data_IF_425051341105
#
_entry.id   IF_425051341105
#
_cell.length_a   1.000
_cell.length_b   1.000
_cell.length_c   1.000
_cell.angle_alpha   90.00
_cell.angle_beta   90.00
_cell.angle_gamma   90.00
#
_symmetry.space_group_name_H-M   'P 1'
#
loop_
_entity.id
_entity.type
_entity.pdbx_description
1 polymer ?
#
# COMPACT_ATOMS: atom_id res chain seq x y z
N UNK A 1 -8.60 40.78 3.74
CA UNK A 1 -9.64 39.79 3.10
C UNK A 1 -8.34 38.30 3.52
N UNK A 2 -8.57 37.45 4.12
CA UNK A 2 -7.71 36.12 4.35
C UNK A 2 -8.38 35.05 3.29
N UNK A 3 -7.99 35.05 2.58
CA UNK A 3 -8.54 33.71 1.77
C UNK A 3 -8.27 32.10 2.37
N UNK A 4 -9.32 31.88 3.14
CA UNK A 4 -9.25 30.21 3.54
C UNK A 4 -9.28 29.20 2.56
N UNK A 5 -8.25 28.54 2.22
CA UNK A 5 -8.01 27.79 1.77
C UNK A 5 -8.87 26.49 2.29
N UNK A 6 -9.67 26.41 0.93
CA UNK A 6 -11.31 25.03 1.42
C UNK A 6 -10.44 23.93 0.50
N UNK A 7 -10.21 23.07 1.68
CA UNK A 7 -9.07 21.91 1.42
C UNK A 7 -10.64 20.45 1.46
N UNK A 8 -11.45 21.12 0.75
CA UNK A 8 -13.07 19.99 0.43
C UNK A 8 -12.52 19.24 -0.87
N UNK A 9 -13.05 17.81 -0.46
CA UNK A 9 -12.90 17.07 -1.43
C UNK A 9 -11.46 16.12 -1.49
N UNK A 10 -10.92 15.51 -0.58
CA UNK A 10 -9.43 14.77 -0.38
C UNK A 10 -9.52 13.60 0.26
N UNK A 11 -10.47 12.80 -0.85
CA UNK A 11 -10.18 10.93 0.10
C UNK A 11 -9.23 10.43 -0.95
N UNK A 12 -8.30 11.48 -1.86
CA UNK A 12 -6.86 10.95 -2.95
C UNK A 12 -5.95 12.03 -3.05
N UNK A 13 -6.51 13.41 -2.55
CA UNK A 13 -4.76 14.41 -2.78
C UNK A 13 -4.17 14.74 -1.83
N UNK A 14 -3.63 13.56 -0.33
CA UNK A 14 -2.63 13.97 0.06
C UNK A 14 -1.53 13.19 -1.06
N UNK A 15 -0.10 13.80 -1.51
CA UNK A 15 1.08 13.73 -2.92
C UNK A 15 0.68 14.51 -4.22
N UNK A 16 -0.09 15.82 -4.27
CA UNK A 16 0.02 16.71 -4.82
C UNK A 16 0.88 17.90 -4.64
N UNK A 17 2.01 17.76 -5.26
CA UNK A 17 3.25 19.04 -4.41
C UNK A 17 2.89 19.81 -5.52
N UNK A 18 3.07 21.66 -4.81
CA UNK A 18 3.11 22.48 -5.10
C UNK A 18 4.36 22.56 -6.45
N UNK A 19 4.22 23.08 -7.54
CA UNK A 19 5.07 23.01 -8.38
C UNK A 19 5.88 24.22 -8.15
N UNK A 20 6.98 24.65 -7.77
CA UNK A 20 7.95 25.71 -8.17
C UNK A 20 9.18 25.15 -9.72
N UNK A 21 8.71 25.89 -10.66
CA UNK A 21 9.71 25.90 -11.49
C UNK A 21 11.36 26.51 -11.63
N UNK A 22 11.96 25.98 -11.42
CA UNK A 22 13.37 26.54 -11.88
C UNK A 22 14.18 25.53 -12.73
N UNK A 23 14.06 26.46 -14.24
CA UNK A 23 15.11 25.35 -15.34
C UNK A 23 16.07 25.74 -14.45
N UNK A 24 16.88 24.53 -15.06
CA UNK A 24 18.28 24.50 -15.25
C UNK A 24 18.73 23.39 -16.30
N UNK A 25 19.27 24.07 -17.90
CA UNK A 25 19.36 23.76 -18.57
C UNK A 25 21.04 22.58 -18.45
N UNK A 26 21.18 21.45 -19.18
CA UNK A 26 22.40 20.45 -19.22
C UNK A 26 24.06 21.14 -20.02
N UNK A 27 25.23 21.02 -18.83
CA UNK A 27 26.59 20.94 -19.46
C UNK A 27 26.61 19.65 -19.34
N UNK A 28 26.71 18.49 -19.81
CA UNK A 28 28.14 18.00 -20.89
C UNK A 28 29.26 17.31 -19.75
N UNK A 29 29.24 16.20 -20.65
CA UNK A 29 30.70 15.47 -20.63
C UNK A 29 31.70 14.91 -19.39
N UNK A 30 31.25 13.58 -19.12
CA UNK A 30 32.87 12.84 -19.48
C UNK A 30 32.71 11.27 -18.91
N UNK A 31 32.84 10.51 -19.90
CA UNK A 31 33.26 9.05 -19.22
C UNK A 31 34.74 9.12 -20.34
N UNK A 32 35.63 8.64 -19.84
CA UNK A 32 35.78 7.07 -20.46
C UNK A 32 37.08 6.46 -19.03
N UNK A 33 36.85 4.84 -19.39
CA UNK A 33 37.73 3.79 -19.50
C UNK A 33 38.53 3.89 -18.15
N UNK A 34 38.78 2.76 -17.40
CA UNK A 34 39.61 1.39 -18.30
C UNK A 34 40.38 0.32 -17.29
N UNK A 35 39.79 -1.37 -17.42
CA UNK A 35 40.99 -1.77 -17.60
C UNK A 35 40.67 -2.83 -15.59
N UNK A 36 41.10 -3.91 -15.53
CA UNK A 36 41.18 -5.06 -15.81
C UNK A 36 41.92 -6.39 -15.13
N UNK A 37 40.85 -7.63 -15.31
CA UNK A 37 41.20 -8.86 -15.60
C UNK A 37 41.92 -9.95 -14.23
N UNK A 38 41.27 -10.99 -14.16
CA UNK A 38 41.95 -11.99 -13.83
C UNK A 38 41.53 -12.51 -12.36
N UNK A 39 40.42 -13.56 -12.43
CA UNK A 39 40.88 -15.21 -12.58
C UNK A 39 41.96 -16.17 -11.80
N UNK A 40 40.76 -16.72 -11.05
CA UNK A 40 41.40 -18.36 -10.99
C UNK A 40 40.24 -19.38 -10.28
N UNK A 41 39.80 -20.25 -11.14
CA UNK A 41 39.68 -21.60 -10.60
C UNK A 41 39.84 -22.14 -9.41
N UNK A 42 38.90 -23.34 -8.58
CA UNK A 42 39.07 -24.60 -8.95
C UNK A 42 37.92 -25.19 -7.28
N UNK A 43 37.11 -26.21 -8.12
CA UNK A 43 37.17 -27.14 -7.84
C UNK A 43 36.96 -28.24 -6.60
N UNK A 44 36.13 -29.17 -6.03
CA UNK A 44 35.31 -30.23 -6.58
C UNK A 44 34.76 -31.13 -5.64
N UNK A 45 34.02 -31.60 -5.84
CA UNK A 45 33.27 -32.98 -5.34
C UNK A 45 32.44 -32.68 -4.04
N UNK A 46 31.02 -33.62 -3.92
CA UNK A 46 30.13 -35.32 -4.15
C UNK A 46 30.04 -35.80 -3.32
N UNK A 47 29.01 -36.66 -3.27
CA UNK A 47 28.84 -37.76 -2.06
C UNK A 47 27.78 -37.48 -1.65
N UNK A 48 26.26 -38.01 -2.07
CA UNK A 48 25.61 -39.06 -2.12
C UNK A 48 25.61 -40.14 -0.75
N UNK A 49 24.41 -40.16 0.03
CA UNK A 49 24.29 -41.72 -0.26
C UNK A 49 22.79 -42.14 0.21
N UNK A 50 22.33 -42.88 0.02
CA UNK A 50 20.97 -43.69 0.24
C UNK A 50 20.61 -44.17 1.31
N UNK A 51 19.53 -44.71 1.59
CA UNK A 51 18.37 -45.54 1.52
C UNK A 51 17.55 -46.15 2.25
N UNK A 52 15.96 -46.23 1.88
CA UNK A 52 15.33 -47.18 2.44
C UNK A 52 13.99 -47.27 3.22
N UNK A 53 13.08 -46.64 2.66
CA UNK A 53 11.56 -48.08 2.99
C UNK A 53 10.79 -48.34 3.90
N UNK A 54 9.80 -48.05 4.09
CA UNK A 54 8.33 -49.78 4.75
C UNK A 54 7.60 -48.75 4.80
N UNK A 55 6.90 -49.57 4.35
CA UNK A 55 5.43 -49.09 3.92
C UNK A 55 3.75 -49.12 5.10
N UNK A 56 2.70 -49.24 4.32
CA UNK A 56 1.53 -49.24 5.14
C UNK A 56 1.00 -48.87 6.18
N UNK A 57 -0.01 -48.07 5.90
CA UNK A 57 -1.69 -48.53 6.53
C UNK A 57 -2.91 -47.34 6.32
N UNK A 58 -3.89 -47.93 5.45
CA UNK A 58 -5.25 -46.77 5.29
C UNK A 58 -5.45 -46.35 6.65
N UNK A 59 -5.77 -45.35 6.63
CA UNK A 59 -6.68 -44.18 7.00
C UNK A 59 -7.20 -43.49 6.44
N UNK A 60 -8.71 -43.63 5.95
CA UNK A 60 -9.65 -42.71 5.19
C UNK A 60 -9.93 -42.23 6.42
N UNK A 61 -9.16 -40.50 6.57
CA UNK A 61 -9.87 -39.32 7.21
C UNK A 61 -10.20 -38.63 6.01
N UNK A 62 -11.85 -38.58 6.28
CA UNK A 62 -12.27 -37.33 5.35
C UNK A 62 -11.70 -36.35 6.13
N UNK A 63 -11.17 -35.66 5.74
CA UNK A 63 -10.60 -34.59 5.78
C UNK A 63 -11.07 -33.15 4.87
N UNK A 64 -12.17 -32.46 4.88
CA UNK A 64 -12.85 -31.31 3.96
C UNK A 64 -11.64 -31.03 4.17
N UNK A 65 -10.90 -31.05 3.37
CA UNK A 65 -9.88 -30.02 2.75
C UNK A 65 -10.60 -28.94 1.86
N UNK A 66 -10.88 -28.30 3.08
CA UNK A 66 -11.15 -26.69 2.65
C UNK A 66 -9.84 -26.16 2.85
N UNK A 67 -9.38 -25.99 1.39
CA UNK A 67 -7.77 -25.24 1.51
C UNK A 67 -8.21 -24.15 1.31
N UNK A 68 -7.91 -23.47 3.07
CA UNK A 68 -7.12 -21.95 3.26
C UNK A 68 -6.37 -21.89 2.64
N UNK A 69 -6.78 -21.38 1.09
CA UNK A 69 -5.35 -20.64 0.39
C UNK A 69 -4.96 -19.38 0.97
N UNK A 70 -4.23 -19.34 2.48
CA UNK A 70 -3.86 -18.17 2.55
C UNK A 70 -2.64 -18.02 1.68
N UNK A 71 -3.11 -16.44 1.17
CA UNK A 71 -1.84 -15.69 0.37
C UNK A 71 -0.62 -15.93 0.82
N UNK A 72 0.26 -16.09 0.00
CA UNK A 72 1.48 -15.66 0.63
C UNK A 72 2.00 -14.34 1.03
N UNK A 73 2.59 -14.31 2.51
CA UNK A 73 2.32 -12.89 3.28
C UNK A 73 3.10 -12.02 2.51
N UNK A 74 4.30 -12.02 1.65
CA UNK A 74 4.40 -10.62 0.58
C UNK A 74 3.70 -10.63 -0.59
N UNK A 75 2.82 -11.70 -1.08
CA UNK A 75 1.58 -10.87 -1.59
C UNK A 75 0.99 -9.68 -1.07
N UNK A 76 0.38 -10.30 0.20
CA UNK A 76 -0.41 -9.54 0.91
C UNK A 76 0.24 -8.33 1.27
N UNK A 77 1.46 -8.19 1.66
CA UNK A 77 1.95 -7.07 2.11
C UNK A 77 2.46 -6.17 0.70
N UNK A 78 2.28 -6.69 -0.86
CA UNK A 78 2.48 -5.42 -1.61
C UNK A 78 0.79 -4.72 -1.83
N UNK A 79 -0.16 -5.32 -1.74
CA UNK A 79 -1.24 -4.71 -1.46
C UNK A 79 -1.07 -3.62 -0.27
N UNK A 80 -1.12 -3.96 0.44
CA UNK A 80 -0.81 -3.56 1.87
C UNK A 80 0.10 -2.08 1.63
N UNK A 81 1.43 -2.20 1.01
CA UNK A 81 2.01 -1.22 0.81
C UNK A 81 1.77 0.04 0.40
N UNK A 82 0.34 -0.14 -0.55
CA UNK A 82 -0.04 0.77 -0.76
C UNK A 82 -1.67 0.92 -0.35
N UNK A 83 -1.81 0.67 0.96
CA UNK A 83 -2.93 1.01 2.11
C UNK A 83 -4.22 0.66 1.89
N UNK A 84 -4.43 0.10 0.73
CA UNK A 84 -6.18 -0.27 0.92
C UNK A 84 -6.12 -2.28 0.80
N UNK A 85 -6.67 -2.59 2.13
CA UNK A 85 -6.95 -3.83 2.77
C UNK A 85 -7.89 -4.15 2.37
N UNK A 86 -9.06 -3.23 1.65
CA UNK A 86 -10.24 -3.61 1.27
C UNK A 86 -9.67 -4.37 -0.88
N UNK A 87 -8.94 -4.46 -0.96
CA UNK A 87 -8.24 -4.62 -2.22
C UNK A 87 -7.21 -6.22 -2.14
N UNK A 88 -7.38 -6.63 -1.36
CA UNK A 88 -6.43 -7.86 -0.67
C UNK A 88 -7.51 -8.92 -1.74
N UNK A 89 -6.77 -9.98 -2.64
CA UNK A 89 -7.55 -11.04 -2.27
C UNK A 89 -8.23 -11.98 -1.67
N UNK A 90 -9.48 -12.45 -1.73
CA UNK A 90 -9.89 -13.77 -0.66
C UNK A 90 -9.08 -14.74 -0.92
N UNK A 91 -9.16 -14.94 -2.00
CA UNK A 91 -8.63 -17.18 -2.78
C UNK A 91 -7.48 -17.31 -3.74
N UNK A 92 -8.03 -16.58 -4.26
CA UNK A 92 -6.76 -16.06 -5.70
C UNK A 92 -6.17 -15.39 -5.85
N UNK A 93 -4.98 -15.36 -6.62
CA UNK A 93 -4.15 -14.46 -6.97
C UNK A 93 -4.85 -13.85 -8.31
N UNK A 94 -4.78 -12.26 -8.56
CA UNK A 94 -5.94 -11.42 -9.15
C UNK A 94 -4.65 -10.60 -10.32
N UNK A 95 -4.97 -10.69 -11.55
CA UNK A 95 -4.09 -10.66 -13.01
C UNK A 95 -4.34 -8.95 -12.77
N UNK A 96 -5.69 -8.60 -12.53
CA UNK A 96 -6.26 -7.42 -12.70
C UNK A 96 -7.67 -6.38 -12.24
N UNK A 97 -7.24 -5.54 -11.49
CA UNK A 97 -8.90 -5.08 -11.11
C UNK A 97 -9.13 -3.82 -11.75
N UNK A 98 -10.50 -3.73 -11.65
CA UNK A 98 -11.05 -2.44 -12.32
C UNK A 98 -11.90 -2.02 -11.03
N UNK A 99 -12.07 -1.02 -10.97
CA UNK A 99 -13.13 -0.29 -9.71
C UNK A 99 -13.86 0.77 -11.05
N UNK A 100 -14.95 0.94 -10.75
CA UNK A 100 -15.46 1.75 -11.26
C UNK A 100 -16.50 2.95 -10.56
N UNK A 101 -16.61 3.85 -10.82
CA UNK A 101 -17.14 4.77 -10.07
C UNK A 101 -17.75 6.44 -10.87
N UNK A 102 -17.54 7.14 -10.64
CA UNK A 102 -17.72 8.38 -11.84
C UNK A 102 -16.32 8.54 -12.73
N UNK A 103 -15.28 7.67 -12.39
CA UNK A 103 -13.78 7.32 -12.68
C UNK A 103 -13.55 6.56 -12.60
N UNK A 104 -12.65 5.64 -13.83
CA UNK A 104 -12.57 4.26 -13.93
C UNK A 104 -10.89 4.46 -13.07
N UNK A 105 -10.87 3.49 -11.95
CA UNK A 105 -9.48 2.82 -11.26
C UNK A 105 -8.76 1.32 -11.93
N UNK A 106 -7.82 1.37 -12.07
CA UNK A 106 -7.49 0.27 -12.71
C UNK A 106 -6.16 -0.26 -11.46
N UNK A 107 -5.64 -1.63 -11.50
CA UNK A 107 -4.45 -1.62 -10.85
C UNK A 107 -4.45 -3.50 -11.92
N UNK A 108 -2.77 -3.68 -11.96
CA UNK A 108 -2.48 -4.57 -12.65
C UNK A 108 -1.00 -5.62 -12.01
N UNK A 109 -1.57 -6.75 -11.97
CA UNK A 109 -0.88 -7.62 -10.86
C UNK A 109 0.85 -8.42 -12.07
N UNK A 110 1.72 -8.89 -11.78
CA UNK A 110 2.60 -9.62 -12.41
C UNK A 110 1.99 -10.92 -11.92
N UNK A 111 2.72 -12.07 -12.60
CA UNK A 111 2.37 -13.46 -13.00
C UNK A 111 2.41 -14.27 -11.22
N UNK A 112 3.11 -13.78 -10.10
CA UNK A 112 3.15 -13.77 -9.06
C UNK A 112 2.66 -13.50 -7.63
N UNK A 113 1.35 -12.51 -7.99
CA UNK A 113 0.43 -11.46 -7.44
C UNK A 113 0.82 -9.95 -7.11
N UNK A 114 1.96 -9.70 -7.47
CA UNK A 114 2.72 -8.61 -6.65
C UNK A 114 2.13 -7.17 -7.11
N UNK A 115 1.75 -6.18 -6.69
CA UNK A 115 1.15 -4.88 -7.62
C UNK A 115 2.38 -4.71 -8.12
N UNK A 116 2.11 -4.55 -9.90
CA UNK A 116 3.06 -3.95 -11.05
C UNK A 116 2.75 -2.74 -11.28
N UNK A 117 1.41 -2.41 -11.41
CA UNK A 117 1.04 -0.49 -11.53
C UNK A 117 -0.36 -0.23 -11.19
N UNK A 118 -0.61 0.85 -11.08
CA UNK A 118 -1.94 1.02 -11.02
C UNK A 118 -2.34 2.63 -11.68
N UNK A 119 -3.11 2.54 -11.67
CA UNK A 119 -3.74 4.26 -12.18
C UNK A 119 -5.50 5.07 -11.63
N UNK A 120 -4.35 4.86 -10.31
CA UNK A 120 -5.81 5.43 -9.65
C UNK A 120 -6.63 7.03 -9.84
N UNK A 121 -7.22 7.38 -10.82
CA UNK A 121 -7.89 8.84 -11.44
C UNK A 121 -6.75 9.57 -11.40
N UNK A 122 -5.55 9.22 -12.34
CA UNK A 122 -4.44 10.08 -12.70
C UNK A 122 -3.52 9.59 -11.69
N UNK A 123 -3.53 9.20 -10.44
CA UNK A 123 -2.17 8.80 -9.77
C UNK A 123 -1.35 7.72 -10.42
N UNK A 124 -0.67 7.74 -10.87
CA UNK A 124 -0.30 6.62 -11.08
C UNK A 124 1.56 5.91 -10.56
N UNK A 125 1.07 4.80 -10.36
CA UNK A 125 2.49 4.04 -9.89
C UNK A 125 2.93 2.89 -10.67
N UNK A 126 4.17 2.42 -10.71
CA UNK A 126 4.77 1.24 -11.57
C UNK A 126 6.11 0.97 -11.20
N UNK A 127 5.89 -0.06 -10.46
CA UNK A 127 7.06 -1.39 -9.69
C UNK A 127 7.58 -2.39 -10.73
N UNK A 128 8.91 -2.27 -10.62
CA UNK A 128 9.38 -2.73 -11.63
C UNK A 128 10.50 -3.57 -10.76
N UNK A 129 9.81 -5.05 -10.51
CA UNK A 129 10.76 -6.09 -9.44
C UNK A 129 12.47 -6.70 -9.81
N UNK A 130 12.73 -5.95 -11.22
CA UNK A 130 13.69 -6.92 -11.57
C UNK A 130 14.73 -5.86 -11.67
N UNK A 131 14.70 -4.85 -12.17
CA UNK A 131 15.15 -2.97 -11.96
C UNK A 131 15.28 -2.58 -10.54
N UNK A 132 14.63 -2.49 -9.62
CA UNK A 132 14.11 -2.49 -7.98
C UNK A 132 13.73 -0.58 -8.39
N UNK A 133 12.79 -0.87 -9.04
CA UNK A 133 12.51 0.80 -9.43
C UNK A 133 11.20 1.03 -9.15
N UNK A 134 10.64 2.35 -8.36
CA UNK A 134 9.47 2.50 -8.50
C UNK A 134 8.58 4.11 -8.98
N UNK A 135 8.23 4.11 -10.03
CA UNK A 135 7.57 5.43 -10.58
C UNK A 135 6.82 5.84 -10.18
N UNK A 136 5.96 6.82 -9.13
CA UNK A 136 5.17 7.73 -8.96
C UNK A 136 4.74 8.98 -9.23
N UNK A 137 3.57 9.23 -9.29
CA UNK A 137 3.30 10.86 -9.62
C UNK A 137 1.91 10.91 -10.71
N UNK A 138 1.54 11.77 -11.27
CA UNK A 138 0.03 12.62 -11.59
C UNK A 138 0.50 12.50 -12.88
N UNK A 139 0.03 12.66 -14.09
CA UNK A 139 0.25 12.89 -15.36
C UNK A 139 1.68 12.90 -16.17
N UNK A 140 1.92 14.01 -15.97
CA UNK A 140 3.12 14.38 -16.51
C UNK A 140 4.51 14.69 -15.66
N UNK A 141 4.11 14.73 -14.28
CA UNK A 141 5.25 14.71 -13.55
C UNK A 141 5.44 13.01 -12.85
N UNK A 142 6.13 12.94 -13.56
CA UNK A 142 6.48 11.03 -12.49
C UNK A 142 7.77 11.01 -11.83
N UNK A 143 7.92 10.78 -10.46
CA UNK A 143 9.21 10.83 -10.06
C UNK A 143 9.80 9.12 -9.84
N UNK A 144 11.19 8.89 -10.02
CA UNK A 144 11.49 7.54 -9.70
C UNK A 144 12.88 7.37 -8.73
N UNK A 145 12.37 6.15 -7.87
CA UNK A 145 12.69 5.57 -7.14
C UNK A 145 13.49 4.67 -6.60
N UNK A 146 14.82 4.46 -6.57
CA UNK A 146 15.28 3.38 -6.25
C UNK A 146 14.55 2.57 -5.17
N UNK A 147 14.37 1.07 -5.21
CA UNK A 147 13.92 0.42 -4.36
C UNK A 147 14.58 -0.70 -3.73
N UNK A 148 14.94 -0.93 -2.67
CA UNK A 148 15.55 -2.12 -1.11
C UNK A 148 14.60 -2.86 -1.05
N UNK A 149 14.45 -4.24 -1.32
CA UNK A 149 13.87 -5.46 -1.08
C UNK A 149 14.01 -6.26 -0.10
N UNK A 150 13.55 -7.16 0.49
CA UNK A 150 14.42 -8.31 1.06
C UNK A 150 14.26 -9.49 0.33
N UNK A 151 14.97 -10.32 1.05
CA UNK A 151 14.83 -11.91 0.41
C UNK A 151 13.32 -12.24 -0.48
N UNK A 152 12.58 -11.66 0.28
CA UNK A 152 10.85 -12.36 -0.16
C UNK A 152 10.40 -11.14 -1.59
N UNK A 153 10.85 -10.18 -1.57
CA UNK A 153 10.66 -9.14 -2.74
C UNK A 153 9.34 -7.89 -1.64
N UNK A 154 9.57 -8.16 -0.65
CA UNK A 154 9.32 -6.90 0.49
C UNK A 154 9.42 -5.57 0.16
N UNK A 155 8.88 -4.68 -0.50
CA UNK A 155 9.62 -3.55 -0.06
C UNK A 155 9.98 -2.74 1.11
N UNK A 156 11.47 -2.77 1.97
CA UNK A 156 11.96 -2.31 2.82
C UNK A 156 12.45 -0.70 3.08
N UNK A 157 12.50 -0.47 1.49
CA UNK A 157 12.56 1.19 1.43
C UNK A 157 12.60 2.06 0.47
N UNK A 158 12.54 3.03 -0.18
CA UNK A 158 13.14 3.38 -1.29
C UNK A 158 14.24 4.78 -1.35
N UNK A 159 14.71 5.03 -2.02
CA UNK A 159 15.31 6.19 -2.20
C UNK A 159 14.89 7.34 -3.36
N UNK A 160 15.16 8.53 -3.60
CA UNK A 160 14.85 9.50 -4.32
C UNK A 160 16.35 9.54 -5.41
N UNK A 161 16.73 10.44 -6.18
CA UNK A 161 18.01 10.74 -7.42
C UNK A 161 18.93 11.10 -6.40
N UNK A 162 18.60 11.81 -5.22
CA UNK A 162 19.31 12.59 -4.32
C UNK A 162 20.02 11.57 -3.44
N UNK A 163 19.76 10.78 -3.66
CA UNK A 163 20.00 8.93 -2.48
C UNK A 163 19.51 9.15 -1.04
N UNK A 164 18.63 10.12 -1.10
CA UNK A 164 17.41 10.61 0.27
C UNK A 164 16.68 9.34 0.26
N UNK A 165 16.43 8.62 1.42
CA UNK A 165 15.67 7.62 2.06
C UNK A 165 14.12 7.88 1.86
N UNK A 166 13.49 8.05 1.21
CA UNK A 166 11.98 8.33 0.86
C UNK A 166 11.00 7.49 1.17
N UNK A 167 11.21 6.07 1.69
CA UNK A 167 10.30 5.34 2.35
C UNK A 167 11.05 4.32 3.33
N UNK A 168 10.55 3.74 4.15
CA UNK A 168 10.91 2.92 5.27
C UNK A 168 9.58 1.63 5.66
N UNK A 169 9.84 0.44 5.14
CA UNK A 169 8.60 -0.39 5.86
C UNK A 169 9.10 -1.31 6.62
N UNK A 170 8.23 -1.44 7.79
CA UNK A 170 8.57 -2.38 8.83
C UNK A 170 7.51 -3.49 9.04
N UNK A 171 8.09 -4.82 9.36
CA UNK A 171 7.39 -5.84 9.28
C UNK A 171 7.14 -6.58 11.06
N UNK A 172 6.36 -7.60 11.51
CA UNK A 172 6.45 -8.12 12.46
C UNK A 172 7.15 -9.62 12.36
N UNK A 173 7.36 -10.51 12.88
CA UNK A 173 7.70 -11.78 13.81
C UNK A 173 6.99 -12.66 12.22
N UNK A 174 5.74 -12.65 12.03
CA UNK A 174 5.32 -13.27 10.51
C UNK A 174 5.94 -13.12 9.67
N UNK A 175 6.58 -11.94 9.31
CA UNK A 175 6.75 -11.02 7.87
C UNK A 175 5.72 -10.49 7.59
N UNK A 176 5.13 -9.96 8.22
CA UNK A 176 3.36 -8.77 7.82
C UNK A 176 3.90 -7.30 8.14
N UNK A 177 3.42 -6.76 6.81
CA UNK A 177 3.75 -5.70 6.86
C UNK A 177 3.08 -4.54 8.26
N UNK A 178 3.90 -3.84 9.29
CA UNK A 178 3.18 -3.19 10.05
C UNK A 178 3.38 -1.71 9.70
N UNK A 179 4.31 -0.93 9.37
CA UNK A 179 4.13 0.20 9.35
C UNK A 179 4.67 0.68 8.06
N UNK A 180 4.61 1.46 7.82
CA UNK A 180 5.09 2.55 6.21
C UNK A 180 5.17 4.09 7.08
N UNK A 181 6.71 4.42 6.90
CA UNK A 181 6.93 6.01 6.63
C UNK A 181 6.73 6.35 5.07
N UNK A 182 6.29 7.35 4.87
CA UNK A 182 6.76 8.01 3.28
C UNK A 182 7.48 9.59 3.92
N UNK A 183 8.78 9.72 3.71
CA UNK A 183 9.59 11.54 4.35
C UNK A 183 9.62 11.90 3.07
N UNK A 184 9.20 12.56 2.61
CA UNK A 184 9.96 13.70 1.45
C UNK A 184 9.66 13.17 -0.38
N UNK A 185 8.28 12.11 0.03
CA UNK A 185 8.09 11.21 -1.24
C UNK A 185 7.04 12.22 -2.08
N UNK A 186 7.51 12.09 -3.69
CA UNK A 186 6.78 12.93 -4.48
C UNK A 186 7.27 13.92 -4.38
N UNK A 187 8.61 14.90 -3.79
CA UNK A 187 8.76 16.33 -3.68
C UNK A 187 8.06 16.64 -2.89
N UNK A 188 7.08 16.49 -2.14
CA UNK A 188 6.36 17.15 -1.13
C UNK A 188 6.91 17.30 0.16
N UNK A 189 6.71 18.13 0.99
CA UNK A 189 7.05 18.33 2.84
C UNK A 189 6.93 17.35 4.02
N UNK A 190 5.31 16.49 2.57
CA UNK A 190 4.61 15.61 4.31
C UNK A 190 5.27 14.42 4.61
N UNK A 191 5.56 14.40 5.72
CA UNK A 191 5.82 13.07 5.67
C UNK A 191 4.14 12.53 6.27
N UNK A 192 4.46 11.10 6.05
CA UNK A 192 2.89 10.05 5.81
C UNK A 192 3.45 8.91 6.29
N UNK A 193 2.66 8.17 7.88
CA UNK A 193 3.14 7.08 8.32
C UNK A 193 1.39 6.37 8.50
N UNK A 194 1.73 5.27 7.58
CA UNK A 194 0.56 3.87 7.54
C UNK A 194 0.72 2.73 8.90
N UNK A 195 0.20 2.44 9.78
CA UNK A 195 0.44 1.66 11.06
C UNK A 195 -0.97 0.40 10.44
N UNK A 196 -0.41 -0.89 10.26
CA UNK A 196 -1.42 -1.80 10.21
C UNK A 196 -1.58 -2.67 11.56
N UNK A 197 -2.46 -2.69 12.04
CA UNK A 197 -3.23 -3.53 13.31
C UNK A 197 -3.64 -4.74 12.68
N UNK A 198 -3.28 -6.29 13.15
CA UNK A 198 -3.83 -7.72 12.96
C UNK A 198 -4.35 -8.09 13.71
N UNK A 199 -5.63 -8.87 13.49
CA UNK A 199 -6.28 -9.57 14.46
C UNK A 199 -6.76 -10.98 14.09
N UNK A 200 -6.55 -12.12 14.36
CA UNK A 200 -6.77 -13.55 13.74
C UNK A 200 -6.28 -13.36 12.39
N UNK A 201 -4.99 -12.79 11.89
CA UNK A 201 -4.64 -13.11 10.62
C UNK A 201 -4.81 -12.14 9.76
N UNK A 202 -6.19 -11.25 10.08
CA UNK A 202 -6.56 -10.59 9.06
C UNK A 202 -6.36 -8.93 9.30
N UNK A 203 -6.58 -8.28 8.63
CA UNK A 203 -6.27 -6.71 9.20
C UNK A 203 -7.36 -6.09 9.44
N UNK A 204 -7.09 -5.69 11.04
CA UNK A 204 -8.18 -4.94 11.89
C UNK A 204 -8.70 -3.25 11.69
N UNK A 205 -7.69 -2.89 11.33
CA UNK A 205 -7.43 -1.55 11.69
C UNK A 205 -6.05 -0.96 11.14
N UNK A 206 -6.52 0.50 10.22
CA UNK A 206 -5.37 0.65 10.00
C UNK A 206 -4.98 2.40 10.12
N UNK A 207 -3.99 3.02 10.82
CA UNK A 207 -3.99 4.21 11.59
C UNK A 207 -3.21 4.93 10.31
N UNK A 208 -3.31 6.14 10.24
CA UNK A 208 -3.16 6.98 9.39
C UNK A 208 -2.69 8.37 10.09
N UNK A 209 -1.13 8.97 9.37
CA UNK A 209 -0.95 10.27 10.07
C UNK A 209 0.26 10.64 9.13
N UNK A 210 0.02 12.24 9.27
CA UNK A 210 0.69 13.03 8.00
C UNK A 210 0.80 14.52 8.35
N UNK A 211 2.17 14.79 8.61
CA UNK A 211 2.81 15.81 9.40
C UNK A 211 3.74 16.43 8.70
N UNK A 212 3.59 17.64 8.49
CA UNK A 212 4.92 18.55 8.09
C UNK A 212 6.05 18.89 9.00
N UNK A 213 7.13 18.48 8.47
CA UNK A 213 8.31 18.72 8.79
C UNK A 213 8.14 20.09 9.03
N UNK A 214 8.43 20.61 9.92
CA UNK A 214 8.40 22.43 10.40
C UNK A 214 10.15 22.70 10.08
N UNK A 215 11.22 21.80 11.30
CA UNK A 215 12.30 21.67 11.42
C UNK A 215 12.13 20.80 11.62
N UNK A 216 14.25 20.32 12.25
CA UNK A 216 14.40 19.05 12.78
C UNK A 216 14.09 18.63 13.92
N UNK A 217 13.21 19.13 14.52
CA UNK A 217 12.92 19.26 16.17
C UNK A 217 11.25 19.06 15.80
N UNK A 218 10.50 19.85 15.43
CA UNK A 218 9.45 20.13 15.36
C UNK A 218 8.39 19.95 14.22
N UNK A 219 7.40 18.48 14.47
CA UNK A 219 6.69 18.57 13.19
C UNK A 219 5.15 18.88 13.79
N UNK A 220 4.65 19.43 12.58
CA UNK A 220 2.92 19.43 12.72
C UNK A 220 2.42 18.86 12.53
N UNK A 221 1.81 18.07 13.11
CA UNK A 221 0.37 17.15 12.47
C UNK A 221 -1.05 17.55 11.62
N UNK A 222 -0.88 17.23 10.18
CA UNK A 222 -1.99 17.80 9.59
C UNK A 222 -2.91 16.44 9.28
N UNK A 223 -2.77 15.55 9.45
CA UNK A 223 -3.43 14.69 9.11
C UNK A 223 -3.45 13.55 10.01
N UNK A 224 -4.47 12.73 11.06
CA UNK A 224 -4.78 11.92 11.64
C UNK A 224 -6.13 11.27 11.47
N UNK A 225 -6.14 9.79 11.00
CA UNK A 225 -7.37 9.28 10.49
C UNK A 225 -6.87 7.54 11.01
N UNK A 226 -8.19 7.09 11.11
CA UNK A 226 -8.62 5.64 11.27
C UNK A 226 -9.51 4.71 10.36
N UNK A 227 -8.80 3.75 10.20
CA UNK A 227 -9.68 2.66 9.11
C UNK A 227 -9.94 1.48 9.61
N UNK A 228 -11.07 1.23 10.56
CA UNK A 228 -11.42 0.06 10.84
C UNK A 228 -11.83 -1.01 9.90
N UNK A 229 -11.62 -1.99 9.68
CA UNK A 229 -11.70 -3.16 8.91
C UNK A 229 -12.46 -4.37 9.09
N UNK A 230 -13.43 -4.85 9.19
CA UNK A 230 -14.77 -5.76 9.21
C UNK A 230 -14.98 -6.45 8.03
N UNK A 231 -14.96 -7.73 9.02
CA UNK A 231 -15.51 -8.98 7.96
C UNK A 231 -16.44 -9.74 8.51
N UNK A 232 -17.70 -10.41 7.76
CA UNK A 232 -18.35 -11.20 7.95
C UNK A 232 -17.89 -12.26 8.55
N UNK A 233 -19.17 -13.58 8.85
CA UNK A 233 -18.74 -14.86 9.61
C UNK A 233 -18.22 -15.80 8.03
N UNK A 234 -18.06 -15.52 6.79
CA UNK A 234 -17.68 -16.37 5.88
C UNK A 234 -16.39 -15.14 5.88
N UNK A 235 -15.19 -14.68 6.65
CA UNK A 235 -14.23 -13.56 6.37
C UNK A 235 -13.85 -13.04 5.01
N UNK A 236 -15.53 -12.59 4.24
CA UNK A 236 -15.73 -11.59 3.17
C UNK A 236 -15.51 -10.11 4.29
N UNK A 237 -14.80 -9.31 3.46
CA UNK A 237 -14.92 -7.89 3.64
C UNK A 237 -16.32 -7.58 3.47
N UNK A 238 -16.92 -7.32 4.55
CA UNK A 238 -17.95 -6.25 4.61
C UNK A 238 -18.38 -4.86 4.94
N UNK A 239 -17.36 -4.27 5.97
CA UNK A 239 -17.22 -2.91 5.68
C UNK A 239 -16.08 -2.64 6.19
N UNK A 240 -16.01 -1.46 5.44
CA UNK A 240 -14.47 -0.60 6.20
C UNK A 240 -15.54 1.05 6.58
N UNK A 241 -14.86 1.92 7.78
CA UNK A 241 -15.35 2.65 8.25
C UNK A 241 -13.68 3.68 9.02
N UNK A 242 -14.09 4.49 8.20
CA UNK A 242 -12.75 5.54 7.77
C UNK A 242 -12.87 6.51 8.72
N UNK A 243 -12.59 6.88 10.20
CA UNK A 243 -12.95 8.19 10.94
C UNK A 243 -11.70 9.24 10.63
N UNK A 244 -12.14 10.54 10.32
CA UNK A 244 -10.57 11.60 10.06
C UNK A 244 -11.08 12.65 11.51
N UNK A 245 -10.23 12.86 12.18
CA UNK A 245 -10.14 14.13 13.19
C UNK A 245 -10.42 15.21 13.17
N UNK A 246 -11.01 16.02 13.49
CA UNK A 246 -10.24 17.79 13.57
C UNK A 246 -9.35 17.58 14.80
N UNK A 247 -8.31 18.48 13.56
CA UNK A 247 -6.93 18.73 14.42
C UNK A 247 -7.15 20.43 14.78
N UNK A 248 -6.82 20.62 16.19
CA UNK A 248 -6.42 21.89 16.53
C UNK A 248 -5.33 22.60 15.51
N UNK A 249 -4.87 24.31 15.84
CA UNK A 249 -4.34 25.20 15.16
C UNK A 249 -2.43 24.47 15.67
N UNK A 250 -2.46 23.39 16.35
CA UNK A 250 -1.34 22.99 16.98
C UNK A 250 -1.53 21.38 16.29
N UNK A 251 -2.18 21.20 15.88
CA UNK A 251 -1.98 19.65 15.10
C UNK A 251 -2.36 18.58 16.09
N UNK A 252 -2.79 18.71 17.40
CA UNK A 252 -3.92 18.25 18.61
C UNK A 252 -4.97 17.72 17.97
N UNK A 253 -5.44 16.13 18.15
CA UNK A 253 -6.80 16.28 18.35
C UNK A 253 -7.48 16.61 18.96
N UNK A 254 -8.58 17.27 18.44
CA UNK A 254 -9.65 18.36 19.26
C UNK A 254 -10.66 17.10 20.32
N UNK A 255 -11.05 17.55 21.55
CA UNK A 255 -12.04 16.24 22.49
C UNK A 255 -12.78 17.42 22.65
N UNK A 256 -13.82 17.22 22.47
CA UNK A 256 -15.00 17.89 22.86
C UNK A 256 -15.83 17.67 24.56
N UNK A 257 -16.90 18.88 24.88
CA UNK A 257 -17.12 18.73 26.19
C UNK A 257 -17.64 17.52 26.89
N UNK A 258 -17.95 16.15 25.91
CA UNK A 258 -18.25 15.01 26.15
C UNK A 258 -16.98 14.26 26.38
N UNK A 259 -15.87 14.57 26.38
CA UNK A 259 -14.49 13.71 26.37
C UNK A 259 -14.36 13.04 25.41
N UNK A 260 -15.25 13.06 23.71
CA UNK A 260 -14.71 12.69 22.62
C UNK A 260 -14.15 13.10 21.90
N UNK A 261 -13.00 12.60 21.06
CA UNK A 261 -12.58 12.93 19.95
C UNK A 261 -13.54 13.77 18.67
N UNK A 262 -13.28 14.95 18.54
CA UNK A 262 -14.37 14.97 17.47
C UNK A 262 -14.01 14.69 15.95
N UNK A 263 -14.98 14.30 15.69
CA UNK A 263 -14.90 14.23 13.99
C UNK A 263 -14.96 15.43 12.83
N UNK A 264 -14.00 15.04 11.81
CA UNK A 264 -14.18 16.07 11.17
C UNK A 264 -15.07 15.85 9.58
N UNK A 265 -14.91 14.27 9.15
CA UNK A 265 -15.54 13.09 8.52
C UNK A 265 -15.53 11.92 9.03
N UNK A 266 -16.36 11.10 8.56
CA UNK A 266 -16.92 9.61 8.61
C UNK A 266 -17.13 9.34 7.31
N UNK A 267 -16.18 8.41 6.67
CA UNK A 267 -16.13 7.83 5.30
C UNK A 267 -16.52 6.04 5.64
N UNK A 268 -17.57 5.55 5.56
CA UNK A 268 -18.49 3.82 5.62
C UNK A 268 -18.43 3.60 4.11
N UNK A 269 -17.99 2.45 4.19
CA UNK A 269 -18.11 1.58 2.97
C UNK A 269 -18.26 0.16 3.50
N UNK A 270 -19.59 0.10 2.72
CA UNK A 270 -20.33 -1.81 2.41
C UNK A 270 -20.66 -2.08 1.65
N UNK A 271 -19.54 -2.88 1.90
CA UNK A 271 -19.39 -4.27 0.18
C UNK A 271 -20.13 -5.49 0.48
N UNK A 272 -21.24 -5.31 -0.97
CA UNK A 272 -21.77 -6.66 -0.99
C UNK A 272 -21.64 -6.89 -2.28
N UNK A 273 -22.15 -8.70 -2.49
CA UNK A 273 -21.71 -9.02 -3.68
C UNK A 273 -20.87 -9.90 -3.89
N UNK A 274 -20.31 -10.96 -4.03
CA UNK A 274 -19.28 -11.29 -3.93
C UNK A 274 -18.91 -12.74 -5.05
N UNK A 275 -18.07 -12.35 -5.65
CA UNK A 275 -18.16 -13.65 -6.39
C UNK A 275 -17.64 -14.84 -6.46
N UNK A 276 -17.21 -15.90 -7.09
CA UNK A 276 -17.04 -17.17 -6.98
C UNK A 276 -15.69 -17.30 -5.86
N UNK A 277 -14.56 -16.73 -5.93
CA UNK A 277 -13.52 -16.22 -5.04
C UNK A 277 -13.68 -15.54 -3.86
N UNK A 278 -14.81 -15.09 -3.03
CA UNK A 278 -15.21 -14.42 -2.01
C UNK A 278 -14.68 -13.28 -2.04
N UNK A 279 -14.23 -12.33 -3.51
CA UNK A 279 -14.25 -11.04 -3.53
C UNK A 279 -14.98 -10.26 -3.69
N UNK A 280 -15.36 -9.31 -3.14
CA UNK A 280 -16.68 -7.91 -3.16
C UNK A 280 -16.26 -7.65 -4.90
N UNK A 281 -17.92 -7.24 -4.97
CA UNK A 281 -17.73 -6.83 -6.59
C UNK A 281 -18.67 -5.71 -6.58
N UNK A 282 -19.33 -5.43 -5.21
CA UNK A 282 -20.20 -4.25 -5.40
C UNK A 282 -19.69 -3.40 -3.97
N UNK A 283 -19.77 -1.90 -3.82
CA UNK A 283 -20.01 -1.14 -2.47
C UNK A 283 -20.45 0.02 -2.73
N UNK A 284 -21.07 0.70 -1.79
CA UNK A 284 -21.72 1.77 -1.53
C UNK A 284 -20.86 2.29 -0.17
N UNK A 285 -20.11 3.55 -0.50
CA UNK A 285 -19.34 4.31 0.20
C UNK A 285 -20.28 5.77 0.28
N UNK A 286 -19.99 5.99 2.01
CA UNK A 286 -20.56 7.05 2.07
C UNK A 286 -19.99 7.69 3.23
N UNK A 287 -20.02 9.24 2.94
CA UNK A 287 -19.24 10.18 3.88
C UNK A 287 -20.05 10.96 4.50
N UNK A 288 -19.74 10.99 5.81
CA UNK A 288 -20.76 12.02 6.87
C UNK A 288 -19.73 12.94 7.38
N UNK A 289 -20.35 14.23 7.38
CA UNK A 289 -19.73 15.42 8.21
C UNK A 289 -19.28 16.54 7.27
N UNK A 290 -18.36 17.52 6.94
CA UNK A 290 -18.27 18.22 5.82
C UNK A 290 -18.23 17.72 4.92
N UNK A 291 -18.90 18.09 3.45
CA UNK A 291 -19.09 17.50 1.84
C UNK A 291 -19.85 16.25 2.49
N UNK A 292 -20.41 15.89 2.66
CA UNK A 292 -20.95 14.46 2.76
C UNK A 292 -21.33 14.35 1.43
N UNK A 293 -20.80 12.63 0.97
CA UNK A 293 -21.49 12.18 -0.54
C UNK A 293 -21.85 11.09 -0.89
N UNK A 294 -22.34 10.09 -1.27
CA UNK A 294 -22.39 8.95 -1.53
C UNK A 294 -22.04 8.38 -3.00
N UNK A 295 -21.37 7.47 -3.14
CA UNK A 295 -20.50 6.92 -4.27
C UNK A 295 -20.65 5.24 -4.09
N UNK A 296 -21.36 5.26 -5.12
CA UNK A 296 -21.48 3.28 -5.97
C UNK A 296 -20.39 2.87 -6.51
N UNK A 297 -19.75 1.74 -6.18
CA UNK A 297 -18.66 1.15 -6.48
C UNK A 297 -18.98 -0.15 -7.03
N UNK A 298 -18.56 -0.46 -8.72
CA UNK A 298 -18.44 -2.05 -9.24
C UNK A 298 -17.16 -2.01 -9.25
N UNK A 299 -16.44 -3.39 -9.03
CA UNK A 299 -15.10 -4.04 -9.07
C UNK A 299 -15.24 -5.25 -10.05
N UNK A 300 -14.43 -5.41 -11.13
CA UNK A 300 -14.58 -6.33 -11.46
C UNK A 300 -12.77 -6.90 -11.52
N UNK A 301 -12.67 -8.09 -11.54
CA UNK A 301 -11.23 -8.74 -11.52
C UNK A 301 -10.82 -9.81 -12.38
N UNK A 302 -9.58 -9.71 -12.95
CA UNK A 302 -9.37 -11.13 -13.50
C UNK A 302 -8.29 -11.99 -12.55
N UNK A 303 -8.35 -13.23 -13.00
CA UNK A 303 -7.40 -13.67 -11.49
C UNK A 303 -6.49 -14.48 -12.75
N UNK A 304 -5.58 -15.12 -11.93
CA UNK A 304 -4.39 -15.68 -12.81
C UNK A 304 -4.85 -17.17 -12.96
#
# INVERSE_FOLDING_TARGET
MKNYIYLLLLSIFLLTGCDDKKNSQPSSDATPTTNQNNKVNTDTQNGKDTSITNSNENNTINSSNDNKLQLPTQVTNSYLFHTEPELLPNKKLIKQQTIQSSDKKSINYNNQGYVKNYDLEGLYGEINYDTAKYIYGMKDTRNSYDITFDESKNIIGMKNSNDEIVAISEFDEQGRLVETTLSNFADNNINFTSKIIYENDLVEQVLYNAYVKMDDKKQLPVLVREKDVIYNADKQLEKTITRTFKLSAKGEVIINDKNEQELESTETCSYSEYNQNNDWTKAVCETTGNGSSKINLTRTIEYL
#
